data_IF_700837733497
#
_entry.id   IF_700837733497
#
_cell.length_a   1.000
_cell.length_b   1.000
_cell.length_c   1.000
_cell.angle_alpha   90.00
_cell.angle_beta   90.00
_cell.angle_gamma   90.00
#
_symmetry.space_group_name_H-M   'P 1'
#
loop_
_entity.id
_entity.type
_entity.pdbx_description
1 polymer ?
#
# COMPACT_ATOMS: atom_id res chain seq x y z
N UNK A 1 -20.86 6.69 -6.62
CA UNK A 1 -20.82 6.20 -5.14
C UNK A 1 -22.44 6.56 -4.83
N UNK A 2 -22.71 5.29 -4.42
CA UNK A 2 -24.19 4.35 -4.20
C UNK A 2 -24.05 3.98 -2.61
N UNK A 3 -25.43 3.06 -2.19
CA UNK A 3 -25.62 3.05 -1.60
C UNK A 3 -24.56 1.48 -0.59
N UNK A 4 -24.35 0.89 -2.22
CA UNK A 4 -23.47 -0.39 -2.33
C UNK A 4 -21.70 -0.27 -2.08
N UNK A 5 -21.49 1.51 -2.63
CA UNK A 5 -20.04 1.29 -2.20
C UNK A 5 -19.47 1.59 -0.85
N UNK A 6 -18.03 0.28 -0.83
CA UNK A 6 -17.74 0.38 0.55
C UNK A 6 -16.54 0.83 1.28
N UNK A 7 -15.58 0.61 -0.48
CA UNK A 7 -14.56 0.94 -0.93
C UNK A 7 -14.27 2.00 -1.77
N UNK A 8 -13.50 2.86 -1.84
CA UNK A 8 -12.39 3.54 -3.23
C UNK A 8 -11.22 2.69 -3.37
N UNK A 9 -10.78 2.09 -4.28
CA UNK A 9 -9.47 1.49 -4.35
C UNK A 9 -9.00 2.33 -5.88
N UNK A 10 -8.01 3.45 -5.89
CA UNK A 10 -7.15 4.11 -6.21
C UNK A 10 -5.98 3.62 -6.28
N UNK A 11 -5.35 3.26 -7.84
CA UNK A 11 -3.84 2.78 -7.94
C UNK A 11 -3.17 4.07 -8.36
N UNK A 12 -2.08 3.81 -7.58
CA UNK A 12 -0.62 4.55 -7.16
C UNK A 12 0.17 4.40 -8.85
N UNK A 13 -0.45 4.48 -9.84
CA UNK A 13 0.43 3.87 -11.18
C UNK A 13 1.46 4.54 -11.20
N UNK A 14 2.54 3.85 -11.93
CA UNK A 14 3.92 4.35 -12.40
C UNK A 14 4.86 5.14 -11.03
N UNK A 15 4.19 5.08 -9.84
CA UNK A 15 4.53 5.67 -8.07
C UNK A 15 4.01 7.01 -8.33
N UNK A 16 3.22 7.78 -9.26
CA UNK A 16 2.16 8.56 -8.91
C UNK A 16 1.19 8.30 -8.05
N UNK A 17 0.87 8.95 -6.76
CA UNK A 17 0.14 8.99 -5.92
C UNK A 17 -1.28 9.45 -7.02
N UNK A 18 -2.26 8.83 -6.35
CA UNK A 18 -3.99 9.08 -6.75
C UNK A 18 -4.41 10.69 -5.72
N UNK A 19 -4.94 11.72 -6.19
CA UNK A 19 -5.30 12.82 -5.50
C UNK A 19 -5.80 12.64 -4.18
N UNK A 20 -5.42 11.85 -3.25
CA UNK A 20 -5.77 11.27 -1.94
C UNK A 20 -6.67 13.28 -1.06
N UNK A 21 -6.13 13.80 -1.72
CA UNK A 21 -7.14 15.27 -1.13
C UNK A 21 -7.72 15.48 -1.39
N UNK A 22 -8.66 15.00 -2.75
CA UNK A 22 -9.92 15.09 -3.32
C UNK A 22 -10.54 14.11 -3.06
N UNK A 23 -10.09 12.83 -2.81
CA UNK A 23 -10.93 11.55 -2.33
C UNK A 23 -10.95 11.81 -0.97
N UNK A 24 -10.74 12.72 0.33
CA UNK A 24 -10.75 12.77 1.26
C UNK A 24 -11.99 13.41 1.16
N UNK A 25 -11.56 14.72 0.20
CA UNK A 25 -13.14 15.91 0.16
C UNK A 25 -14.19 15.31 -0.08
N UNK A 26 -14.10 14.14 -1.42
CA UNK A 26 -15.29 13.51 -1.59
C UNK A 26 -16.13 12.49 -0.43
N UNK A 27 -15.36 12.51 0.12
CA UNK A 27 -15.93 11.20 1.23
C UNK A 27 -16.16 11.99 2.28
N UNK A 28 -16.37 13.46 2.80
CA UNK A 28 -16.67 14.34 3.63
C UNK A 28 -18.05 14.99 2.91
N UNK A 29 -18.46 14.69 1.94
CA UNK A 29 -19.62 15.55 1.58
C UNK A 29 -20.96 14.89 1.90
N UNK A 30 -21.78 15.91 2.64
CA UNK A 30 -23.30 15.02 2.97
C UNK A 30 -23.71 14.10 2.28
N UNK A 31 -23.59 14.48 1.27
CA UNK A 31 -24.32 13.78 0.15
C UNK A 31 -23.62 12.48 -0.20
N UNK A 32 -22.50 11.82 0.09
CA UNK A 32 -21.92 10.66 0.20
C UNK A 32 -22.06 9.94 1.45
N UNK A 33 -21.67 10.75 2.82
CA UNK A 33 -22.29 9.84 4.01
C UNK A 33 -23.27 9.71 4.21
N UNK A 34 -24.33 10.35 3.25
CA UNK A 34 -25.90 9.66 3.68
C UNK A 34 -26.34 8.67 2.66
N UNK A 35 -25.43 8.59 1.88
CA UNK A 35 -25.54 6.86 1.17
C UNK A 35 -24.77 6.14 1.63
N UNK A 36 -23.90 6.30 2.43
CA UNK A 36 -23.22 4.70 3.24
C UNK A 36 -24.03 4.42 4.29
N UNK A 37 -24.06 2.80 3.68
CA UNK A 37 -25.14 2.03 4.66
C UNK A 37 -23.90 1.43 5.07
N UNK A 38 -23.83 1.08 6.17
CA UNK A 38 -22.46 -0.01 7.14
C UNK A 38 -23.22 -1.23 7.34
N UNK A 39 -22.81 -2.36 6.86
CA UNK A 39 -23.05 -3.52 7.21
C UNK A 39 -22.57 -4.54 8.62
N UNK A 40 -21.34 -3.75 8.59
CA UNK A 40 -20.65 -4.08 9.51
C UNK A 40 -20.02 -3.84 10.83
N UNK A 41 -19.44 -3.90 11.72
CA UNK A 41 -19.21 -2.27 13.35
C UNK A 41 -17.76 -1.84 12.73
N UNK A 42 -16.97 -2.80 12.09
CA UNK A 42 -15.93 -2.26 11.15
C UNK A 42 -16.42 -0.45 10.54
N UNK A 43 -17.16 -1.00 9.44
CA UNK A 43 -17.86 0.03 8.61
C UNK A 43 -18.60 1.03 9.29
N UNK A 44 -19.35 0.66 10.78
CA UNK A 44 -20.25 1.94 11.26
C UNK A 44 -19.41 2.72 12.14
N UNK A 45 -17.57 1.61 12.41
CA UNK A 45 -17.17 3.03 13.50
C UNK A 45 -16.56 3.83 12.41
N UNK A 46 -16.33 3.62 11.26
CA UNK A 46 -15.09 4.38 10.15
C UNK A 46 -16.51 5.37 9.63
N UNK A 47 -17.80 5.15 9.57
CA UNK A 47 -18.97 5.88 8.83
C UNK A 47 -18.64 6.15 7.70
N UNK A 48 -17.91 6.36 6.47
CA UNK A 48 -17.56 6.50 5.44
C UNK A 48 -16.87 5.23 4.50
N UNK A 49 -17.09 5.16 3.49
CA UNK A 49 -15.97 4.11 2.37
C UNK A 49 -14.92 4.69 2.48
N UNK A 50 -14.25 3.22 2.75
CA UNK A 50 -12.75 2.94 3.25
C UNK A 50 -11.81 3.70 1.86
N UNK A 51 -11.19 4.04 2.08
CA UNK A 51 -9.87 4.34 0.54
C UNK A 51 -8.56 3.15 1.07
N UNK A 52 -8.64 2.11 0.15
CA UNK A 52 -7.68 0.81 0.04
C UNK A 52 -6.44 1.20 -1.59
N UNK A 53 -5.32 1.97 -1.14
CA UNK A 53 -4.54 2.32 -2.43
C UNK A 53 -3.80 1.09 -2.65
N UNK A 54 -4.34 0.94 -4.01
CA UNK A 54 -3.31 -0.20 -4.83
C UNK A 54 -1.88 0.70 -5.02
N UNK A 55 -0.53 0.71 -4.09
CA UNK A 55 0.72 1.13 -3.64
C UNK A 55 1.89 -0.14 -4.66
N UNK A 56 1.08 -0.93 -5.15
CA UNK A 56 2.41 -1.80 -5.99
C UNK A 56 3.43 -1.18 -6.42
N UNK A 57 3.10 0.27 -6.96
CA UNK A 57 4.03 0.92 -7.57
C UNK A 57 4.74 2.29 -6.60
N UNK A 58 4.17 2.81 -5.79
CA UNK A 58 4.47 3.75 -5.47
C UNK A 58 5.17 3.55 -3.22
N UNK A 59 5.60 2.69 -3.50
CA UNK A 59 6.60 2.53 -2.38
C UNK A 59 8.01 3.69 -2.25
N UNK A 60 8.07 4.65 -1.15
CA UNK A 60 9.01 5.46 -1.38
C UNK A 60 8.60 7.00 -1.68
N UNK A 61 6.92 7.00 -2.54
CA UNK A 61 6.50 8.25 -3.08
C UNK A 61 5.80 9.22 -1.87
N UNK A 62 6.19 10.49 -2.04
CA UNK A 62 5.76 11.63 -1.20
C UNK A 62 4.26 12.14 -1.64
N UNK A 63 3.51 12.93 -0.79
CA UNK A 63 2.55 14.17 -1.17
C UNK A 63 2.90 14.88 -0.06
N UNK A 64 3.51 16.40 -0.74
CA UNK A 64 4.16 17.38 -0.16
C UNK A 64 5.06 16.72 1.11
N UNK A 65 5.86 16.14 0.66
CA UNK A 65 7.14 15.42 1.41
C UNK A 65 6.44 14.47 2.36
N UNK A 66 5.25 14.07 2.83
CA UNK A 66 4.74 13.17 3.75
C UNK A 66 4.14 12.02 2.72
N UNK A 67 5.03 10.58 3.28
CA UNK A 67 4.86 9.32 2.36
C UNK A 67 3.17 9.31 1.95
N UNK A 68 2.74 8.68 0.98
CA UNK A 68 1.63 8.51 0.39
C UNK A 68 0.59 7.29 1.06
N UNK A 69 1.27 6.63 1.09
CA UNK A 69 0.88 5.59 2.30
C UNK A 69 -0.28 5.94 3.90
N UNK A 70 0.29 7.39 4.33
CA UNK A 70 -0.51 8.03 5.32
C UNK A 70 -1.97 8.53 4.86
N UNK A 71 -2.57 8.64 3.36
CA UNK A 71 -3.80 9.48 3.01
C UNK A 71 -3.95 8.00 2.40
N UNK A 72 -3.96 7.17 2.26
CA UNK A 72 -5.18 5.79 2.91
C UNK A 72 -5.24 5.16 3.82
N UNK A 73 -6.49 4.29 3.99
CA UNK A 73 -6.97 3.80 5.29
C UNK A 73 -6.11 2.58 5.51
N UNK A 74 -5.80 2.03 4.09
CA UNK A 74 -5.15 0.69 3.23
C UNK A 74 -4.28 1.20 2.60
N UNK A 75 -3.11 0.53 2.31
CA UNK A 75 -1.79 0.17 1.41
C UNK A 75 -1.47 -0.72 1.28
N UNK A 76 -1.57 -0.97 -0.43
CA UNK A 76 -1.26 -2.34 -0.35
C UNK A 76 0.08 -2.69 -1.04
N UNK A 77 0.93 -2.66 -1.00
CA UNK A 77 2.25 -2.77 -1.49
C UNK A 77 2.57 -4.26 -2.32
N UNK A 78 3.06 -4.55 -3.58
CA UNK A 78 4.31 -5.22 -4.29
C UNK A 78 4.88 -5.66 -4.11
N UNK A 79 5.92 -6.48 -3.42
CA UNK A 79 7.57 -6.65 -3.70
C UNK A 79 7.88 -8.11 -5.05
N UNK A 80 7.51 -8.03 -6.00
CA UNK A 80 6.61 -8.88 -7.13
C UNK A 80 8.58 -8.64 -7.75
N UNK A 81 8.66 -9.13 -8.26
CA UNK A 81 10.63 -9.36 -9.07
C UNK A 81 10.73 -7.63 -9.42
N UNK A 82 9.85 -6.82 -10.46
CA UNK A 82 9.76 -5.92 -10.99
C UNK A 82 9.51 -4.71 -10.36
N UNK A 83 8.76 -4.84 -9.05
CA UNK A 83 8.74 -3.65 -8.38
C UNK A 83 10.25 -2.86 -7.70
N UNK A 84 9.55 -1.62 -7.14
CA UNK A 84 10.62 -1.03 -6.49
C UNK A 84 11.77 -1.27 -5.57
N UNK A 85 10.80 -2.49 -4.45
CA UNK A 85 11.75 -2.96 -3.75
C UNK A 85 10.96 -4.62 -4.18
N UNK A 86 11.86 -5.48 -4.21
CA UNK A 86 11.48 -6.86 -4.33
C UNK A 86 12.07 -7.99 -3.49
N UNK A 87 11.16 -9.01 -3.45
CA UNK A 87 11.23 -9.91 -2.90
C UNK A 87 11.24 -11.11 -3.60
N UNK A 88 11.42 -11.11 -4.75
CA UNK A 88 11.19 -12.25 -5.85
C UNK A 88 9.36 -12.17 -5.74
N UNK A 89 8.66 -12.72 -4.87
CA UNK A 89 7.63 -12.77 -4.59
C UNK A 89 7.38 -12.03 -3.34
N UNK A 90 5.99 -11.31 -2.97
CA UNK A 90 5.69 -10.55 -2.13
C UNK A 90 4.69 -9.42 -1.74
N UNK A 91 4.84 -9.23 -1.04
CA UNK A 91 3.91 -8.03 -0.45
C UNK A 91 3.68 -7.26 0.98
N UNK A 92 3.32 -6.37 0.71
CA UNK A 92 2.89 -5.71 2.37
C UNK A 92 1.45 -5.13 2.41
N UNK A 93 0.70 -4.94 3.41
CA UNK A 93 -0.31 -4.16 3.94
C UNK A 93 0.37 -3.30 4.62
N UNK A 94 0.14 -2.01 4.61
CA UNK A 94 0.40 -0.62 6.07
C UNK A 94 -1.79 -0.47 5.93
N UNK A 95 -1.79 0.12 7.35
CA UNK A 95 -2.74 0.60 7.81
C UNK A 95 -2.75 1.51 9.27
N UNK A 96 -3.52 2.75 9.44
CA UNK A 96 -3.45 3.18 10.20
C UNK A 96 -4.82 3.74 10.31
N UNK A 97 -5.86 3.26 11.24
CA UNK A 97 -7.36 3.57 10.66
C UNK A 97 -7.83 3.92 12.14
N UNK A 98 -7.64 3.55 13.46
CA UNK A 98 -8.07 3.40 14.68
C UNK A 98 -7.19 4.19 15.33
N UNK A 99 -7.27 4.17 16.78
CA UNK A 99 -5.88 4.04 18.09
C UNK A 99 -5.18 3.04 17.88
N UNK A 100 -3.90 2.66 18.32
CA UNK A 100 -3.16 1.70 18.31
C UNK A 100 -4.05 0.33 19.08
N UNK A 101 -4.73 0.05 19.94
CA UNK A 101 -4.86 -1.01 20.26
C UNK A 101 -5.94 -1.51 19.15
N UNK A 102 -6.80 -0.81 18.56
CA UNK A 102 -8.04 -1.44 17.80
C UNK A 102 -7.02 -2.00 16.33
N UNK A 103 -6.18 -1.01 16.09
CA UNK A 103 -4.99 -1.14 14.94
C UNK A 103 -4.62 -2.92 14.89
N UNK A 104 -4.36 -3.02 16.49
CA UNK A 104 -3.14 -4.56 16.71
C UNK A 104 -4.49 -5.30 16.47
N UNK A 105 -5.78 -4.82 16.75
CA UNK A 105 -6.70 -6.59 16.50
C UNK A 105 -6.57 -6.88 15.29
N UNK A 106 -7.15 -5.69 14.69
CA UNK A 106 -7.24 -5.35 13.32
C UNK A 106 -5.81 -6.41 12.28
N UNK A 107 -4.48 -6.07 12.61
CA UNK A 107 -3.12 -6.66 12.56
C UNK A 107 -3.28 -8.02 12.94
N UNK A 108 -3.64 -8.52 14.09
CA UNK A 108 -3.97 -9.96 14.60
C UNK A 108 -5.16 -11.12 13.28
N UNK A 109 -5.93 -10.19 13.26
CA UNK A 109 -6.88 -10.83 12.26
C UNK A 109 -6.23 -11.20 10.53
N UNK A 110 -5.85 -9.99 10.84
CA UNK A 110 -4.85 -9.80 8.78
C UNK A 110 -3.81 -10.76 9.14
N UNK A 111 -3.13 -11.26 10.12
CA UNK A 111 -2.38 -12.62 10.40
C UNK A 111 -2.37 -13.32 10.21
N UNK A 112 -4.06 -13.81 11.20
CA UNK A 112 -4.61 -14.91 11.20
C UNK A 112 -5.18 -15.15 9.86
N UNK A 113 -5.68 -14.48 9.18
CA UNK A 113 -6.11 -14.88 7.61
C UNK A 113 -4.95 -15.23 6.61
N UNK A 114 -3.99 -14.80 6.78
CA UNK A 114 -2.75 -14.96 5.83
C UNK A 114 -1.83 -16.01 6.35
N UNK A 115 -2.16 -16.83 7.20
CA UNK A 115 -1.56 -17.84 7.83
C UNK A 115 -2.32 -19.10 7.94
N UNK A 116 -3.31 -19.64 6.87
CA UNK A 116 -4.57 -20.68 7.10
C UNK A 116 -5.43 -20.79 8.21
N UNK A 117 -5.76 -19.21 8.52
CA UNK A 117 -6.06 -19.27 9.94
C UNK A 117 -6.19 -19.78 11.02
N UNK A 118 -4.81 -19.64 11.25
CA UNK A 118 -4.13 -20.90 12.25
C UNK A 118 -4.29 -20.10 13.54
N UNK A 119 -3.72 -20.17 14.74
CA UNK A 119 -3.65 -18.94 15.82
C UNK A 119 -2.56 -19.24 16.56
N UNK A 120 -1.56 -19.49 15.93
CA UNK A 120 -0.18 -19.50 16.33
C UNK A 120 0.89 -19.18 14.91
N UNK A 121 1.44 -18.20 15.26
CA UNK A 121 2.77 -17.94 14.29
C UNK A 121 4.04 -18.94 14.40
N UNK A 122 4.47 -19.10 13.10
CA UNK A 122 5.60 -20.36 13.23
C UNK A 122 6.88 -20.26 14.39
N UNK A 123 7.05 -18.70 14.80
CA UNK A 123 7.63 -18.33 16.32
C UNK A 123 7.35 -19.22 17.40
N UNK A 124 6.10 -18.94 17.48
CA UNK A 124 4.79 -19.70 18.57
C UNK A 124 5.06 -20.80 18.70
N UNK A 125 4.88 -21.74 17.68
CA UNK A 125 5.31 -23.40 17.21
C UNK A 125 6.58 -23.52 17.51
N UNK A 126 7.93 -23.16 17.99
CA UNK A 126 8.77 -23.23 17.90
C UNK A 126 9.47 -23.43 19.58
N UNK A 127 8.52 -22.95 20.43
CA UNK A 127 8.84 -23.05 21.96
C UNK A 127 8.11 -24.53 21.93
N UNK A 128 8.78 -24.38 23.33
CA UNK A 128 8.10 -26.29 24.07
C UNK A 128 7.27 -26.28 24.30
N UNK A 129 6.22 -27.18 23.51
CA UNK A 129 5.08 -27.91 23.67
C UNK A 129 4.08 -26.76 22.41
N UNK A 130 4.74 -25.71 21.94
CA UNK A 130 4.09 -24.74 21.17
C UNK A 130 3.48 -25.13 19.36
N UNK A 131 3.98 -26.85 19.14
CA UNK A 131 3.39 -27.13 18.09
C UNK A 131 1.86 -27.46 17.71
N UNK A 132 1.30 -27.56 18.56
CA UNK A 132 -0.23 -27.85 18.76
C UNK A 132 -0.85 -26.04 18.44
N UNK A 133 -1.30 -25.87 17.59
CA UNK A 133 -2.15 -24.78 17.30
C UNK A 133 -3.46 -25.45 16.77
N UNK A 134 -4.57 -24.35 17.11
CA UNK A 134 -6.25 -24.56 16.24
C UNK A 134 -6.04 -24.01 14.71
N UNK A 135 -6.98 -24.38 13.60
CA UNK A 135 -7.28 -23.44 12.65
C UNK A 135 -8.81 -22.78 13.59
N UNK A 136 -8.83 -21.47 13.48
CA UNK A 136 -9.97 -20.50 13.64
C UNK A 136 -10.96 -20.37 12.78
N UNK A 137 -10.69 -19.98 11.94
CA UNK A 137 -11.33 -19.51 11.05
C UNK A 137 -10.58 -20.22 9.28
N UNK A 138 -11.09 -20.09 7.86
CA UNK A 138 -10.54 -20.03 6.74
C UNK A 138 -9.65 -18.76 6.54
N UNK A 139 -8.70 -19.52 6.28
CA UNK A 139 -7.90 -18.49 5.79
C UNK A 139 -6.87 -18.80 4.47
N UNK A 140 -6.08 -17.98 4.21
CA UNK A 140 -4.91 -18.15 3.00
C UNK A 140 -3.70 -18.77 3.13
N UNK A 141 -2.90 -19.42 2.47
CA UNK A 141 -1.14 -18.91 2.93
C UNK A 141 -0.41 -18.67 1.99
N UNK A 142 -0.55 -16.99 2.31
CA UNK A 142 0.26 -15.95 1.96
C UNK A 142 1.08 -15.21 2.30
N UNK A 143 1.78 -16.04 3.54
CA UNK A 143 2.96 -15.38 4.36
C UNK A 143 3.90 -15.63 3.60
N UNK A 144 4.83 -14.64 3.83
CA UNK A 144 5.90 -15.04 3.20
C UNK A 144 7.13 -15.30 3.68
N UNK A 145 7.91 -16.34 3.16
CA UNK A 145 8.63 -17.70 3.43
C UNK A 145 9.91 -16.71 3.80
N UNK A 146 10.75 -17.15 4.65
CA UNK A 146 12.20 -16.06 5.12
C UNK A 146 13.03 -16.16 4.32
N UNK A 147 13.27 -16.93 3.26
CA UNK A 147 13.91 -16.67 2.22
C UNK A 147 13.44 -15.38 1.38
N UNK A 148 12.64 -15.27 1.00
CA UNK A 148 11.87 -14.07 0.45
C UNK A 148 12.04 -12.79 1.32
N UNK A 149 11.69 -12.82 3.14
CA UNK A 149 11.92 -11.94 4.03
C UNK A 149 13.54 -11.30 4.32
N UNK A 150 14.34 -12.13 3.75
CA UNK A 150 15.61 -12.04 4.08
C UNK A 150 16.01 -11.27 2.29
N UNK A 151 15.74 -11.22 1.49
CA UNK A 151 15.84 -10.83 0.04
C UNK A 151 15.28 -9.43 0.53
N UNK A 152 14.35 -8.86 0.59
CA UNK A 152 13.34 -7.99 1.06
C UNK A 152 14.23 -7.29 2.65
N UNK A 153 15.10 -7.73 3.56
CA UNK A 153 15.63 -7.29 4.57
C UNK A 153 16.96 -6.43 3.56
N UNK A 154 17.61 -7.04 2.89
CA UNK A 154 19.17 -6.50 2.31
C UNK A 154 18.17 -5.65 1.20
N UNK A 155 17.02 -5.55 0.40
CA UNK A 155 16.79 -4.20 -0.45
C UNK A 155 16.65 -3.13 0.70
N UNK A 156 15.65 -3.30 1.77
CA UNK A 156 15.32 -2.16 2.29
C UNK A 156 16.48 -1.40 3.24
N UNK A 157 17.50 -2.29 4.02
CA UNK A 157 18.66 -1.55 4.06
C UNK A 157 19.28 -0.34 3.22
N UNK A 158 19.31 -0.52 2.06
CA UNK A 158 19.85 0.44 0.66
C UNK A 158 18.79 0.73 -0.35
N UNK A 159 18.04 0.86 -0.04
CA UNK A 159 16.54 1.42 -0.65
C UNK A 159 16.68 3.01 -0.68
N UNK A 160 16.58 3.56 0.46
CA UNK A 160 17.00 5.44 0.47
C UNK A 160 17.88 5.83 0.13
N UNK A 161 19.42 4.82 0.42
CA UNK A 161 20.44 5.52 0.26
C UNK A 161 21.35 4.78 -1.37
N UNK A 162 20.90 4.41 -1.82
CA UNK A 162 21.50 3.60 -3.07
C UNK A 162 19.92 3.20 -4.02
N UNK A 163 19.09 2.58 -3.96
CA UNK A 163 18.08 2.24 -5.34
C UNK A 163 17.23 2.99 -5.59
N UNK A 164 16.73 4.07 -4.37
CA UNK A 164 15.54 5.41 -4.73
C UNK A 164 16.94 6.34 -6.07
N UNK A 165 17.90 7.16 -5.31
CA UNK A 165 18.92 7.97 -5.85
C UNK A 165 19.43 7.16 -7.56
N UNK A 166 19.42 6.10 -7.64
CA UNK A 166 19.90 5.34 -9.13
C UNK A 166 18.99 5.62 -9.78
N UNK A 167 17.56 5.03 -9.41
CA UNK A 167 16.35 5.04 -10.19
C UNK A 167 16.12 6.26 -10.40
N UNK A 168 16.11 7.59 -10.24
CA UNK A 168 15.98 8.42 -10.17
C UNK A 168 16.63 9.65 -11.40
N UNK A 169 18.26 8.80 -11.22
CA UNK A 169 19.01 9.14 -12.10
C UNK A 169 19.05 8.12 -13.42
N UNK A 170 18.34 7.68 -13.28
CA UNK A 170 17.83 6.58 -14.48
C UNK A 170 17.00 7.41 -15.23
N UNK A 171 15.52 7.74 -14.37
CA UNK A 171 14.75 8.86 -15.16
C UNK A 171 15.24 9.91 -15.64
N UNK A 172 16.33 11.00 -14.70
CA UNK A 172 16.69 12.35 -15.08
C UNK A 172 16.88 11.60 -17.02
N UNK A 173 17.84 10.69 -17.13
CA UNK A 173 18.50 9.91 -18.36
C UNK A 173 17.35 10.19 -19.26
N UNK A 174 16.60 9.14 -19.19
CA UNK A 174 15.77 9.10 -20.27
C UNK A 174 14.41 10.34 -20.14
N UNK A 175 14.12 11.05 -19.65
CA UNK A 175 13.33 12.29 -19.56
C UNK A 175 14.33 13.33 -20.19
N UNK A 176 15.79 12.89 -20.02
CA UNK A 176 16.72 14.22 -21.30
C UNK A 176 16.43 13.58 -22.42
N UNK A 177 16.30 12.25 -22.74
CA UNK A 177 15.96 12.13 -24.90
C UNK A 177 14.54 12.18 -24.73
N UNK A 178 13.69 12.44 -24.31
CA UNK A 178 12.34 12.39 -24.33
C UNK A 178 12.00 14.10 -24.66
N UNK A 179 13.05 14.99 -24.48
CA UNK A 179 12.67 16.56 -24.84
C UNK A 179 13.04 17.43 -26.21
N UNK A 180 13.09 15.68 -27.37
CA UNK A 180 12.85 16.46 -28.66
C UNK A 180 11.35 15.53 -29.55
N UNK A 181 10.56 15.23 -28.34
CA UNK A 181 9.68 14.94 -28.90
C UNK A 181 8.24 15.70 -27.98
N UNK A 182 7.50 16.76 -28.88
CA UNK A 182 6.70 17.67 -28.45
C UNK A 182 5.23 16.84 -27.81
N UNK A 183 4.66 15.83 -28.41
CA UNK A 183 3.52 15.33 -27.85
C UNK A 183 4.06 14.60 -26.45
N UNK A 184 4.89 14.16 -25.74
CA UNK A 184 5.26 13.88 -24.67
C UNK A 184 5.31 14.82 -23.43
N UNK A 185 5.53 15.97 -24.27
CA UNK A 185 6.19 17.09 -23.01
C UNK A 185 4.82 17.37 -22.03
N UNK A 186 3.46 17.73 -22.65
CA UNK A 186 2.24 17.94 -22.53
C UNK A 186 1.90 16.85 -21.11
N UNK A 187 2.09 15.36 -21.38
CA UNK A 187 1.54 14.57 -20.21
C UNK A 187 2.51 14.48 -19.09
N UNK A 188 3.80 15.07 -19.06
CA UNK A 188 4.58 15.48 -18.06
C UNK A 188 4.37 16.58 -17.30
N UNK A 189 4.27 17.37 -17.81
CA UNK A 189 3.72 18.66 -17.45
C UNK A 189 2.64 18.38 -16.71
N UNK A 190 1.44 17.53 -17.04
CA UNK A 190 0.86 17.36 -16.22
C UNK A 190 0.58 16.84 -15.09
N UNK A 191 1.49 16.20 -15.10
CA UNK A 191 2.09 14.88 -13.77
C UNK A 191 3.18 16.19 -12.94
N UNK A 192 3.94 17.21 -13.48
CA UNK A 192 4.67 18.41 -12.25
C UNK A 192 3.83 19.16 -11.90
N UNK A 193 2.75 19.74 -12.80
CA UNK A 193 1.85 20.53 -12.08
C UNK A 193 1.20 19.99 -10.94
N UNK A 194 1.30 18.52 -10.54
CA UNK A 194 0.66 18.25 -9.06
C UNK A 194 1.82 18.42 -7.87
N UNK A 195 1.80 19.19 -6.40
CA UNK A 195 2.76 19.15 -5.61
C UNK A 195 2.96 17.71 -5.13
N UNK A 196 3.23 16.98 -5.87
CA UNK A 196 3.40 15.48 -6.05
C UNK A 196 5.21 15.37 -6.31
N UNK A 197 6.15 15.36 -5.58
CA UNK A 197 7.85 14.64 -6.00
C UNK A 197 7.36 13.24 -6.70
N UNK A 198 7.09 13.30 -7.71
CA UNK A 198 7.60 11.80 -8.36
C UNK A 198 9.08 11.27 -7.74
N UNK A 199 9.03 10.44 -7.43
CA UNK A 199 10.58 9.46 -7.08
C UNK A 199 10.34 8.24 -7.20
N UNK A 200 9.78 7.86 -8.42
CA UNK A 200 9.63 6.64 -8.51
C UNK A 200 9.21 6.47 -10.16
N UNK A 201 10.22 5.84 -10.80
CA UNK A 201 9.93 5.01 -12.17
C UNK A 201 9.77 3.78 -12.31
N UNK A 202 8.64 2.95 -13.01
CA UNK A 202 8.99 2.10 -13.65
C UNK A 202 9.36 1.98 -14.77
N UNK A 203 10.32 1.22 -14.94
CA UNK A 203 11.01 0.54 -15.67
C UNK A 203 10.88 -0.95 -15.52
#
# INVERSE_FOLDING_TARGET
ITNNTKAIMPVDIGGLPADYKALHKLLKKESVLNKFNPKTDFQKKIGRPIIISDAAHSIGSLIGGVPSPLFSDFSIFSFHSVKNITTGEGGAITFKIFDKAQDAILLKELRLLSLNGQNKTAFQKNSIGGWKYDIITNGLKVNMPDINAAIGLAQIKKYKSVLLPEREQIFLKYNSFRHTDTQTHKHIEAIRGTDTQLSLIHI
#
